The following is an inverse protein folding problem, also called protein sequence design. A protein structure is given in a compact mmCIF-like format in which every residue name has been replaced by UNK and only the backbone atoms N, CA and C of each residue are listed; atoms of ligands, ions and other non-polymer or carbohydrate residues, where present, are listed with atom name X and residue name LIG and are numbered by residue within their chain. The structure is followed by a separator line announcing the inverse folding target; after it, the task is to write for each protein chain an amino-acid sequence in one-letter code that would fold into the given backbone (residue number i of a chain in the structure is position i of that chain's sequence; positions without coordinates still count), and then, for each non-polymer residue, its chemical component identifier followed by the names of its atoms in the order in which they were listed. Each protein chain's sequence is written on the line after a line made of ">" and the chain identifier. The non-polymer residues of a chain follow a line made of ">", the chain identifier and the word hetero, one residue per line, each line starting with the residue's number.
data_IF_011903242066
#
_entry.id   IF_011903242066
#
_cell.length_a   1.000
_cell.length_b   1.000
_cell.length_c   1.000
_cell.angle_alpha   90.00
_cell.angle_beta   90.00
_cell.angle_gamma   90.00
#
_symmetry.space_group_name_H-M   'P 1'
#
loop_
_entity.id
_entity.type
_entity.pdbx_description
1 polymer ?
#
# COMPACT_ATOMS: atom_id res chain seq x y z
N UNK A 1 -46.65 14.01 -76.30
CA UNK A 1 -47.52 15.63 -75.65
C UNK A 1 -46.92 15.23 -74.19
N UNK A 2 -46.84 16.11 -73.14
CA UNK A 2 -46.49 17.88 -73.20
C UNK A 2 -44.73 17.71 -72.77
N UNK A 3 -44.24 18.98 -73.01
CA UNK A 3 -43.08 19.43 -72.65
C UNK A 3 -43.60 20.03 -70.99
N UNK A 4 -42.19 20.17 -70.55
CA UNK A 4 -41.73 21.52 -69.85
C UNK A 4 -40.43 21.20 -69.27
N UNK A 5 -39.63 22.71 -69.70
CA UNK A 5 -38.22 22.72 -69.37
C UNK A 5 -38.29 24.05 -67.94
N UNK A 6 -37.02 24.77 -68.19
CA UNK A 6 -36.83 26.16 -67.43
C UNK A 6 -36.70 25.36 -65.67
N UNK A 7 -35.70 26.24 -65.40
CA UNK A 7 -34.11 27.39 -66.07
C UNK A 7 -33.38 27.48 -64.56
N UNK A 8 -32.25 27.62 -64.78
CA UNK A 8 -31.12 27.95 -63.91
C UNK A 8 -31.32 29.49 -63.21
N UNK A 9 -30.71 29.81 -62.54
CA UNK A 9 -30.02 31.38 -61.72
C UNK A 9 -28.36 30.99 -61.05
N UNK A 10 -27.67 31.68 -61.29
CA UNK A 10 -26.38 32.60 -60.92
C UNK A 10 -26.49 33.61 -60.15
N UNK A 11 -26.26 33.77 -58.77
CA UNK A 11 -25.79 35.34 -58.00
C UNK A 11 -24.42 34.59 -57.78
N UNK A 12 -23.88 35.58 -58.36
CA UNK A 12 -21.94 36.05 -57.85
C UNK A 12 -21.95 36.90 -56.41
N UNK A 13 -21.91 37.09 -55.71
CA UNK A 13 -21.13 38.83 -54.89
C UNK A 13 -19.84 38.42 -54.20
N UNK A 14 -18.82 39.09 -55.34
CA UNK A 14 -17.49 39.56 -54.94
C UNK A 14 -17.65 40.27 -53.64
N UNK A 15 -16.52 39.86 -52.83
CA UNK A 15 -15.35 41.05 -52.24
C UNK A 15 -14.07 40.13 -52.10
N UNK A 16 -13.33 41.37 -52.07
CA UNK A 16 -11.46 40.83 -52.49
C UNK A 16 -10.73 40.68 -51.32
N UNK A 17 -9.72 39.87 -51.12
CA UNK A 17 -7.97 40.36 -50.75
C UNK A 17 -8.05 40.59 -49.64
N UNK A 18 -6.95 39.84 -48.27
CA UNK A 18 -5.62 39.50 -48.87
C UNK A 18 -5.13 39.25 -47.66
N UNK A 19 -3.99 38.33 -48.17
CA UNK A 19 -3.01 37.49 -46.82
C UNK A 19 -3.03 37.65 -45.74
N UNK A 20 -2.57 36.24 -44.55
CA UNK A 20 -0.70 35.56 -44.86
C UNK A 20 -1.21 34.58 -44.67
N UNK A 21 -0.16 33.21 -45.07
CA UNK A 21 0.47 31.86 -44.58
C UNK A 21 0.74 32.11 -43.03
N UNK A 22 0.34 30.93 -42.50
CA UNK A 22 1.72 29.49 -42.42
C UNK A 22 0.79 28.23 -42.01
N UNK A 23 1.31 27.51 -42.33
CA UNK A 23 1.52 26.13 -41.98
C UNK A 23 1.69 25.92 -40.57
N UNK A 24 0.11 25.12 -40.30
CA UNK A 24 0.24 23.60 -39.43
C UNK A 24 -0.41 22.90 -39.74
N UNK A 25 0.54 21.84 -40.26
CA UNK A 25 0.54 20.26 -40.91
C UNK A 25 -0.12 19.54 -39.45
N UNK A 26 -2.02 19.19 -40.07
CA UNK A 26 -2.44 17.80 -39.45
C UNK A 26 -1.59 17.06 -39.97
N UNK A 27 -1.67 15.95 -39.15
CA UNK A 27 -1.10 14.83 -39.76
C UNK A 27 -2.05 13.51 -39.14
N UNK A 28 -3.27 13.17 -39.75
CA UNK A 28 -3.28 11.53 -39.57
C UNK A 28 -3.95 10.68 -38.95
N UNK A 29 -5.21 10.71 -38.29
CA UNK A 29 -5.65 9.88 -37.54
C UNK A 29 -4.91 8.42 -38.71
N UNK A 30 -4.92 7.14 -37.66
CA UNK A 30 -5.40 5.81 -37.93
C UNK A 30 -4.15 5.10 -37.42
N UNK A 31 -4.43 4.49 -36.53
CA UNK A 31 -4.50 2.59 -36.29
C UNK A 31 -3.64 2.02 -35.09
N UNK A 32 -4.33 1.16 -34.73
CA UNK A 32 -4.75 0.65 -33.04
C UNK A 32 -4.15 -0.39 -32.91
N UNK A 33 -3.84 -0.34 -31.40
CA UNK A 33 -3.73 -1.52 -30.80
C UNK A 33 -2.87 -2.31 -30.87
N UNK A 34 -2.06 -2.63 -30.70
CA UNK A 34 -0.67 -3.69 -30.33
C UNK A 34 -0.90 -4.10 -28.98
N UNK A 35 -1.80 -4.80 -28.57
CA UNK A 35 -1.70 -5.32 -26.89
C UNK A 35 -0.41 -6.15 -26.92
N UNK A 36 0.30 -5.82 -25.93
CA UNK A 36 1.63 -6.55 -25.80
C UNK A 36 1.09 -7.59 -24.44
N UNK A 37 0.86 -8.92 -24.75
CA UNK A 37 0.57 -9.96 -23.04
C UNK A 37 2.04 -9.82 -22.57
N UNK A 38 1.94 -9.54 -21.44
CA UNK A 38 2.88 -9.65 -20.20
C UNK A 38 3.28 -11.29 -20.34
N UNK A 39 4.58 -11.32 -20.90
CA UNK A 39 5.49 -12.79 -21.32
C UNK A 39 5.65 -12.99 -19.47
N UNK A 40 5.19 -14.28 -18.91
CA UNK A 40 6.01 -14.78 -17.44
C UNK A 40 7.70 -14.63 -17.68
N UNK A 41 7.80 -14.46 -16.76
CA UNK A 41 9.55 -14.41 -15.68
C UNK A 41 10.77 -13.62 -16.47
N UNK A 42 10.23 -12.68 -15.44
CA UNK A 42 11.51 -11.87 -15.01
C UNK A 42 11.99 -11.88 -13.48
N UNK A 43 12.64 -12.14 -12.55
CA UNK A 43 12.94 -12.01 -11.09
C UNK A 43 13.66 -10.68 -11.18
N UNK A 44 12.83 -9.63 -10.75
CA UNK A 44 13.28 -8.38 -10.64
C UNK A 44 14.39 -8.57 -9.32
N UNK A 45 15.67 -7.82 -9.93
CA UNK A 45 16.36 -7.38 -9.03
C UNK A 45 16.46 -6.12 -8.92
N UNK A 46 16.02 -5.51 -7.23
CA UNK A 46 15.89 -4.62 -6.59
C UNK A 46 17.19 -3.87 -6.92
N UNK A 47 16.70 -2.27 -6.95
CA UNK A 47 18.19 -1.60 -7.23
C UNK A 47 18.60 -0.99 -5.58
N UNK A 48 20.38 -1.38 -5.90
CA UNK A 48 20.36 -1.41 -4.57
C UNK A 48 20.75 0.22 -4.18
N UNK A 49 20.15 0.59 -3.18
CA UNK A 49 19.89 2.25 -2.73
C UNK A 49 21.04 2.74 -2.54
N UNK A 50 21.50 4.14 -3.58
CA UNK A 50 22.66 4.36 -3.51
C UNK A 50 22.77 5.91 -2.89
N UNK A 51 23.43 5.54 -1.58
CA UNK A 51 23.15 6.81 -0.64
C UNK A 51 24.50 7.70 -1.10
N UNK A 52 24.00 8.79 -1.39
CA UNK A 52 25.16 9.84 -1.58
C UNK A 52 25.97 10.67 0.03
N UNK A 53 27.26 10.23 0.28
CA UNK A 53 27.99 11.28 1.20
C UNK A 53 27.99 12.00 1.22
N UNK A 54 27.45 12.87 2.22
CA UNK A 54 27.51 14.49 2.70
C UNK A 54 29.22 14.40 3.43
N UNK A 55 29.89 14.50 3.23
CA UNK A 55 31.23 15.05 3.66
C UNK A 55 31.25 16.47 4.22
N UNK A 56 30.74 16.58 5.77
CA UNK A 56 30.91 17.89 6.11
C UNK A 56 32.31 17.76 7.10
N UNK A 57 33.10 18.92 6.71
CA UNK A 57 34.15 18.79 7.14
C UNK A 57 34.64 19.32 8.67
N UNK A 58 35.36 18.68 9.36
CA UNK A 58 35.55 18.85 11.02
C UNK A 58 37.05 19.39 11.09
N UNK A 59 37.03 20.86 11.27
CA UNK A 59 37.86 21.04 12.12
C UNK A 59 38.07 21.33 13.49
N UNK A 60 39.90 20.52 13.89
CA UNK A 60 40.08 20.25 14.93
C UNK A 60 40.66 21.27 16.12
N UNK A 61 40.48 21.81 17.14
CA UNK A 61 41.17 22.81 17.74
C UNK A 61 41.56 21.72 19.19
N UNK A 62 42.47 21.65 19.27
CA UNK A 62 43.05 21.09 20.83
C UNK A 62 42.78 21.66 21.98
N UNK A 63 42.48 21.42 22.92
CA UNK A 63 42.63 21.89 24.15
C UNK A 63 42.59 21.39 24.99
N UNK A 64 43.47 21.03 25.94
CA UNK A 64 43.60 20.40 27.40
C UNK A 64 42.92 21.05 28.39
N UNK A 65 41.85 20.48 28.87
CA UNK A 65 41.80 20.50 30.48
C UNK A 65 40.90 19.23 30.78
N UNK A 66 41.56 19.22 32.18
CA UNK A 66 41.01 18.05 32.91
C UNK A 66 39.52 18.56 33.93
N UNK A 67 38.47 18.10 33.47
CA UNK A 67 36.88 17.66 34.41
C UNK A 67 36.49 16.57 33.93
N UNK A 68 36.24 15.94 35.13
CA UNK A 68 35.04 14.80 35.42
C UNK A 68 34.05 15.08 34.51
N UNK A 69 33.95 15.38 33.43
CA UNK A 69 32.61 15.38 32.74
C UNK A 69 32.00 14.16 32.03
N UNK A 70 31.12 13.59 32.82
CA UNK A 70 30.72 12.35 31.64
C UNK A 70 29.80 12.85 30.67
N UNK A 71 30.58 13.49 29.57
CA UNK A 71 30.53 13.64 28.10
C UNK A 71 28.77 12.94 27.91
N UNK A 72 27.82 12.58 27.94
CA UNK A 72 26.87 11.89 27.14
C UNK A 72 27.12 12.06 25.60
N UNK A 73 28.40 11.31 24.83
CA UNK A 73 28.35 11.07 23.71
C UNK A 73 27.46 10.86 22.82
N UNK A 74 26.83 11.74 22.27
CA UNK A 74 25.55 11.68 21.51
C UNK A 74 25.87 11.06 20.12
N UNK A 75 25.24 10.19 19.47
CA UNK A 75 25.47 9.85 18.08
C UNK A 75 24.61 10.35 17.09
N UNK A 76 24.90 10.90 15.97
CA UNK A 76 23.48 11.74 15.84
C UNK A 76 23.51 10.33 14.84
N UNK A 77 21.86 9.74 14.25
CA UNK A 77 21.49 9.22 12.86
C UNK A 77 20.34 9.34 12.35
N UNK A 78 20.85 9.64 11.18
CA UNK A 78 19.48 10.28 10.09
C UNK A 78 18.89 8.88 9.52
N UNK A 79 17.66 9.11 9.46
CA UNK A 79 16.49 7.77 8.73
C UNK A 79 16.31 8.42 8.12
N UNK A 80 16.13 7.71 6.58
CA UNK A 80 15.28 7.76 5.31
C UNK A 80 14.10 6.72 5.51
N UNK A 81 13.20 7.35 5.44
CA UNK A 81 11.59 6.87 5.26
C UNK A 81 11.11 6.42 4.18
N UNK A 82 10.77 5.61 3.45
CA UNK A 82 10.24 5.59 2.09
C UNK A 82 8.79 5.14 2.49
N UNK A 83 8.03 6.55 2.00
CA UNK A 83 6.08 6.44 2.01
C UNK A 83 5.92 5.91 0.53
N UNK A 84 5.06 4.70 0.60
CA UNK A 84 4.09 4.60 -0.93
C UNK A 84 3.28 5.97 -1.04
N UNK A 85 2.72 6.53 -1.98
CA UNK A 85 2.02 7.74 -2.52
C UNK A 85 1.28 7.13 -3.13
N UNK A 86 0.13 7.80 -2.96
CA UNK A 86 -1.54 7.15 -3.09
C UNK A 86 -1.82 7.63 -4.18
N UNK A 87 -2.29 7.39 -5.30
CA UNK A 87 -2.61 7.58 -6.40
C UNK A 87 -3.90 8.13 -6.92
N UNK A 88 -5.21 7.56 -6.25
CA UNK A 88 -6.48 7.75 -6.90
C UNK A 88 -6.98 9.22 -5.88
N UNK A 89 -8.08 9.51 -6.59
CA UNK A 89 -8.84 11.28 -6.14
C UNK A 89 -8.94 11.43 -4.59
N UNK A 90 -10.05 9.68 -4.14
CA UNK A 90 -9.99 9.55 -2.92
C UNK A 90 -8.82 9.89 -1.80
N UNK A 91 -7.83 8.55 -1.96
CA UNK A 91 -6.54 9.13 -1.37
C UNK A 91 -5.94 10.34 -1.50
N UNK A 92 -5.71 11.06 -2.77
CA UNK A 92 -5.42 12.70 -2.76
C UNK A 92 -6.04 13.28 -1.51
N UNK A 93 -7.17 13.27 -1.65
CA UNK A 93 -7.99 13.90 -0.24
C UNK A 93 -7.45 13.96 0.93
N UNK A 94 -7.21 12.32 1.33
CA UNK A 94 -6.64 11.89 2.53
C UNK A 94 -5.00 12.34 3.02
N UNK A 95 -4.03 12.49 1.95
CA UNK A 95 -2.78 13.19 2.08
C UNK A 95 -3.12 14.61 2.37
N UNK A 96 -4.50 15.34 1.71
CA UNK A 96 -4.49 16.42 1.82
C UNK A 96 -4.94 16.74 3.48
N UNK A 97 -5.83 15.78 4.03
CA UNK A 97 -6.16 16.03 5.51
C UNK A 97 -5.37 15.79 6.46
N UNK A 98 -3.62 14.39 5.98
CA UNK A 98 -2.96 14.14 6.74
C UNK A 98 -1.75 15.54 7.26
N UNK A 99 -1.65 16.35 6.25
CA UNK A 99 -1.01 17.96 5.83
C UNK A 99 -2.05 18.76 6.91
N UNK A 100 -3.16 18.78 7.09
CA UNK A 100 -3.91 19.74 7.70
C UNK A 100 -3.66 18.86 9.22
N UNK A 101 -3.64 17.70 9.22
CA UNK A 101 -3.49 17.21 10.54
C UNK A 101 -2.22 17.16 11.63
N UNK A 102 -0.97 17.29 10.09
CA UNK A 102 0.27 17.81 10.58
C UNK A 102 0.35 19.19 11.07
N UNK A 103 0.23 20.46 10.54
CA UNK A 103 0.03 21.08 11.15
C UNK A 103 -0.60 21.56 12.30
N UNK A 104 -1.98 20.65 12.57
CA UNK A 104 -2.02 20.57 14.31
C UNK A 104 -1.82 20.47 14.99
N UNK A 105 -0.38 19.35 14.79
CA UNK A 105 0.18 19.08 15.69
C UNK A 105 0.45 17.59 15.52
N UNK A 106 -0.16 16.90 15.02
CA UNK A 106 -0.34 15.77 14.86
C UNK A 106 1.06 14.95 14.05
N UNK A 107 2.10 13.83 14.65
CA UNK A 107 2.95 13.10 14.41
C UNK A 107 3.41 11.85 14.09
N UNK A 108 4.16 11.73 13.24
CA UNK A 108 4.41 10.17 13.65
C UNK A 108 5.85 9.99 13.86
N UNK A 109 5.22 9.42 15.27
CA UNK A 109 6.60 8.98 15.78
C UNK A 109 7.43 7.30 15.87
N UNK A 110 8.57 7.75 16.03
CA UNK A 110 9.53 6.62 16.26
C UNK A 110 10.21 6.78 16.90
N UNK A 111 11.14 5.51 17.82
CA UNK A 111 11.11 5.14 19.05
C UNK A 111 12.60 3.90 18.73
N UNK A 112 14.09 3.93 18.73
CA UNK A 112 14.52 2.50 18.38
C UNK A 112 14.91 1.95 19.58
N UNK A 113 14.73 0.82 19.42
CA UNK A 113 15.14 -0.25 20.38
C UNK A 113 16.26 -1.27 20.36
N UNK A 114 16.81 -0.86 21.60
CA UNK A 114 18.39 -2.18 20.93
C UNK A 114 18.43 -3.47 21.34
N UNK A 115 19.30 -4.10 20.30
CA UNK A 115 19.28 -5.31 21.19
C UNK A 115 19.92 -5.66 22.31
N UNK A 116 20.28 -4.71 23.18
CA UNK A 116 20.84 -4.91 24.58
C UNK A 116 19.71 -4.49 25.49
N UNK A 117 19.77 -4.95 26.59
CA UNK A 117 18.90 -4.68 27.59
C UNK A 117 19.03 -3.46 28.80
N UNK A 118 18.13 -3.10 29.00
CA UNK A 118 18.17 -1.80 29.77
C UNK A 118 18.72 -2.32 30.99
N UNK A 119 18.63 -1.31 31.86
CA UNK A 119 18.63 -1.68 33.42
C UNK A 119 17.45 -2.48 33.93
N UNK A 120 15.90 -2.59 33.71
CA UNK A 120 15.44 -3.59 33.68
C UNK A 120 15.50 -4.88 32.61
N UNK A 121 15.35 -5.25 33.66
CA UNK A 121 15.79 -7.76 33.26
C UNK A 121 14.59 -7.44 31.56
N UNK A 122 15.13 -7.91 30.54
CA UNK A 122 14.53 -8.18 29.33
C UNK A 122 13.90 -7.39 28.67
N UNK A 123 13.98 -6.13 29.28
CA UNK A 123 13.37 -4.83 27.98
C UNK A 123 14.53 -4.44 27.26
N UNK A 124 14.60 -3.91 26.04
CA UNK A 124 15.78 -3.27 25.09
C UNK A 124 15.67 -1.77 25.59
N UNK A 125 16.86 -1.14 25.53
CA UNK A 125 17.29 0.15 25.90
C UNK A 125 16.61 1.21 24.82
N UNK A 126 15.74 1.75 24.88
CA UNK A 126 14.71 2.56 24.17
C UNK A 126 15.22 4.32 24.26
N UNK A 127 15.23 4.30 22.94
CA UNK A 127 15.88 6.11 22.63
C UNK A 127 14.75 7.10 22.85
N UNK A 128 14.97 8.00 22.96
CA UNK A 128 13.86 9.41 23.10
C UNK A 128 13.05 8.92 21.66
N UNK A 129 11.80 9.39 22.03
CA UNK A 129 10.82 9.80 20.75
C UNK A 129 11.18 11.06 20.06
N UNK A 130 11.03 10.30 18.63
CA UNK A 130 11.17 11.10 17.72
C UNK A 130 10.74 11.26 16.85
N UNK A 131 9.83 12.56 15.40
CA UNK A 131 8.55 12.38 15.18
C UNK A 131 9.66 12.51 13.09
N UNK A 132 8.81 12.24 12.21
CA UNK A 132 9.07 12.90 10.82
C UNK A 132 9.16 14.56 10.73
N UNK A 133 10.32 14.59 10.09
CA UNK A 133 10.42 16.30 9.92
C UNK A 133 9.91 16.32 8.08
N UNK A 134 9.38 17.35 7.81
CA UNK A 134 8.87 17.56 6.42
C UNK A 134 7.55 17.12 6.24
N UNK A 135 6.76 16.70 6.65
CA UNK A 135 5.56 15.84 6.69
C UNK A 135 4.94 16.53 5.36
N UNK A 136 4.58 18.04 6.19
CA UNK A 136 3.61 18.76 5.23
C UNK A 136 3.87 19.30 3.76
N UNK A 137 5.65 19.75 3.92
CA UNK A 137 5.88 19.93 2.77
C UNK A 137 6.27 18.79 1.84
N UNK A 138 6.62 17.86 2.27
CA UNK A 138 6.59 17.08 1.02
C UNK A 138 5.55 16.28 0.62
N UNK A 139 4.44 16.64 0.88
CA UNK A 139 3.33 16.49 0.18
C UNK A 139 2.80 16.37 -1.03
N UNK A 140 3.22 17.59 -1.57
CA UNK A 140 3.02 18.00 -2.94
C UNK A 140 4.41 17.25 -4.01
N UNK A 141 5.27 16.71 -3.54
CA UNK A 141 5.96 15.74 -4.18
C UNK A 141 5.23 14.55 -5.24
N UNK A 142 5.12 14.91 -6.39
CA UNK A 142 4.52 13.81 -7.02
C UNK A 142 5.46 12.61 -7.86
N UNK A 143 5.60 11.82 -6.94
CA UNK A 143 6.86 10.66 -6.89
C UNK A 143 5.93 9.25 -7.03
N UNK A 144 5.62 8.37 -6.79
CA UNK A 144 5.54 7.03 -6.22
C UNK A 144 5.99 6.58 -5.09
N UNK A 145 7.12 7.10 -4.67
CA UNK A 145 7.81 7.42 -3.14
C UNK A 145 7.85 8.40 -2.67
N UNK A 146 8.10 8.89 -1.22
CA UNK A 146 8.51 9.55 -0.93
C UNK A 146 9.32 9.42 0.40
N UNK A 147 10.18 10.20 0.32
CA UNK A 147 11.36 10.26 0.95
C UNK A 147 11.35 11.04 1.97
N UNK A 148 10.89 10.61 3.49
CA UNK A 148 11.47 11.63 4.52
C UNK A 148 12.80 11.36 5.44
N UNK A 149 12.84 12.34 5.94
CA UNK A 149 13.72 12.04 7.06
C UNK A 149 13.87 12.43 8.73
N UNK A 150 14.39 11.70 9.43
CA UNK A 150 14.00 11.84 10.92
C UNK A 150 15.59 11.58 11.22
N UNK A 151 15.73 12.47 12.27
CA UNK A 151 16.81 12.80 13.54
C UNK A 151 17.15 11.69 14.56
N UNK A 152 17.71 11.15 15.08
CA UNK A 152 18.04 10.44 16.24
C UNK A 152 18.87 10.63 17.11
N UNK A 153 19.19 11.50 18.40
CA UNK A 153 20.04 11.14 19.21
C UNK A 153 20.46 10.29 20.01
N UNK A 154 21.31 8.82 19.83
CA UNK A 154 21.43 8.30 20.41
C UNK A 154 22.90 8.07 21.81
N UNK A 155 22.55 7.59 22.90
CA UNK A 155 23.05 7.93 24.24
C UNK A 155 24.59 6.93 23.47
N UNK A 156 26.51 6.90 23.90
CA UNK A 156 26.66 6.07 23.41
C UNK A 156 26.73 4.49 23.98
N UNK A 157 26.34 4.03 25.39
CA UNK A 157 25.49 3.40 25.79
C UNK A 157 24.51 2.17 25.10
N UNK A 158 23.97 3.09 23.87
CA UNK A 158 22.56 2.61 23.83
C UNK A 158 22.89 0.87 22.78
N UNK A 159 24.01 1.22 22.38
CA UNK A 159 24.14 -0.36 21.62
C UNK A 159 23.46 -0.30 20.63
N UNK A 160 23.56 -1.72 19.63
CA UNK A 160 23.13 -2.17 18.67
C UNK A 160 21.50 -1.59 18.12
N UNK A 161 20.92 -0.89 17.72
CA UNK A 161 19.43 -0.32 17.24
C UNK A 161 19.03 -2.00 16.36
N UNK A 162 18.05 -2.72 17.10
CA UNK A 162 17.35 -3.67 16.94
C UNK A 162 16.00 -3.97 16.12
N UNK A 163 15.46 -2.99 16.58
CA UNK A 163 13.77 -2.65 16.22
C UNK A 163 13.56 -1.07 16.51
N UNK A 164 12.46 -0.97 15.83
CA UNK A 164 11.77 0.24 15.62
C UNK A 164 10.67 0.52 15.84
N UNK A 165 9.92 1.41 16.62
CA UNK A 165 8.45 1.37 17.26
C UNK A 165 8.03 2.63 16.77
N UNK A 166 7.00 2.50 15.95
CA UNK A 166 5.86 3.47 15.47
C UNK A 166 5.04 4.01 15.87
N UNK A 167 4.50 5.19 15.46
CA UNK A 167 3.09 5.27 16.34
C UNK A 167 2.63 6.82 15.12
N UNK A 168 1.86 6.19 14.74
CA UNK A 168 1.00 7.03 13.25
C UNK A 168 -0.12 7.88 13.96
N UNK A 169 0.06 9.13 14.81
CA UNK A 169 -1.52 10.02 14.90
C UNK A 169 -1.81 10.76 14.21
N UNK A 170 -2.02 10.69 12.94
CA UNK A 170 -2.09 11.36 11.76
C UNK A 170 -4.05 10.48 11.55
N UNK A 171 -4.94 10.85 11.03
CA UNK A 171 -5.68 10.17 11.34
C UNK A 171 -6.43 8.99 10.07
N UNK A 172 -5.67 8.93 9.32
CA UNK A 172 -5.04 7.91 7.98
C UNK A 172 -4.49 7.07 8.16
N UNK A 173 -4.20 5.89 7.76
CA UNK A 173 -2.87 5.03 7.71
C UNK A 173 -2.12 5.03 6.81
N UNK A 174 -0.66 4.65 6.93
CA UNK A 174 0.42 5.14 5.92
C UNK A 174 1.05 3.87 5.44
N UNK A 175 1.30 3.96 4.37
CA UNK A 175 2.46 3.05 4.50
C UNK A 175 3.54 3.02 4.08
N UNK A 176 4.40 2.44 4.93
CA UNK A 176 5.64 2.31 4.84
C UNK A 176 6.56 1.43 4.13
N UNK A 177 7.66 1.48 3.47
CA UNK A 177 8.21 0.22 2.67
C UNK A 177 9.46 -0.08 3.27
N UNK A 178 10.44 1.18 3.88
CA UNK A 178 11.31 0.70 4.50
C UNK A 178 11.59 1.87 5.49
N UNK A 179 12.60 1.69 6.35
CA UNK A 179 13.23 2.50 6.98
C UNK A 179 14.84 2.15 7.18
N UNK A 180 16.10 3.13 6.77
CA UNK A 180 17.24 3.10 6.98
C UNK A 180 17.92 4.10 7.77
N UNK A 181 18.81 3.26 8.75
CA UNK A 181 19.07 4.35 9.66
C UNK A 181 20.86 4.42 9.61
N UNK A 182 21.02 5.77 8.95
CA UNK A 182 22.38 6.06 9.04
C UNK A 182 22.98 6.24 10.29
N UNK A 183 24.08 5.23 10.62
CA UNK A 183 24.44 5.32 11.85
C UNK A 183 26.38 5.67 11.57
N UNK A 184 27.00 6.23 12.41
CA UNK A 184 28.91 6.75 12.21
C UNK A 184 29.45 4.74 11.49
N UNK A 185 29.46 3.83 12.20
CA UNK A 185 29.75 2.51 11.74
C UNK A 185 29.09 2.42 10.61
N UNK A 186 27.77 1.79 10.33
CA UNK A 186 27.05 1.05 9.58
C UNK A 186 25.54 1.81 9.42
N UNK A 187 25.26 0.98 8.40
CA UNK A 187 23.80 1.93 7.97
C UNK A 187 22.93 0.20 8.65
N UNK A 188 21.97 0.58 9.17
CA UNK A 188 21.17 -0.56 9.94
C UNK A 188 19.56 -0.39 8.91
N UNK A 189 19.35 -1.52 8.45
CA UNK A 189 18.15 -1.30 7.42
C UNK A 189 16.88 -2.10 8.08
N UNK A 190 15.68 -1.49 7.91
CA UNK A 190 14.34 -1.56 8.57
C UNK A 190 13.36 -2.16 7.24
N UNK A 191 13.05 -3.53 7.20
CA UNK A 191 12.03 -3.74 5.85
C UNK A 191 10.57 -3.87 6.47
N UNK A 192 9.89 -3.00 6.01
CA UNK A 192 8.71 -2.80 6.43
C UNK A 192 7.62 -3.56 6.11
N UNK A 193 7.19 -2.85 4.72
CA UNK A 193 5.98 -2.91 3.67
C UNK A 193 4.89 -3.22 4.60
N UNK A 194 4.50 -2.31 5.30
CA UNK A 194 3.41 -2.27 5.59
C UNK A 194 2.41 -1.29 5.79
N UNK A 195 1.69 -1.16 5.92
CA UNK A 195 0.14 -0.44 6.42
C UNK A 195 0.71 0.00 8.28
N UNK A 196 0.14 1.46 8.62
CA UNK A 196 0.51 1.82 10.28
C UNK A 196 -0.75 2.14 9.69
N UNK A 197 -1.64 1.73 10.98
CA UNK A 197 -3.10 2.27 11.53
C UNK A 197 -3.29 3.36 12.15
N UNK A 198 -3.80 4.37 11.97
CA UNK A 198 -4.25 5.46 13.19
C UNK A 198 -4.38 5.03 14.30
N UNK A 199 -3.38 5.83 15.28
CA UNK A 199 -3.72 5.73 16.96
C UNK A 199 -4.88 5.41 17.13
N UNK A 200 -6.00 6.55 17.08
CA UNK A 200 -7.39 6.30 17.10
C UNK A 200 -7.81 4.86 17.15
N UNK A 201 -7.19 3.87 16.35
CA UNK A 201 -8.29 2.57 15.96
C UNK A 201 -7.32 1.89 16.85
N UNK A 202 -5.34 1.90 16.61
CA UNK A 202 -5.10 1.16 17.48
C UNK A 202 -3.96 1.87 18.16
N UNK A 203 -3.90 1.69 19.67
CA UNK A 203 -2.81 2.80 20.01
C UNK A 203 -1.32 2.45 20.41
N UNK A 204 -1.17 0.99 20.10
CA UNK A 204 -0.47 0.31 20.21
C UNK A 204 0.87 0.65 18.73
N UNK A 205 1.63 0.96 19.62
CA UNK A 205 3.07 1.13 18.56
C UNK A 205 2.87 -0.23 17.62
N UNK A 206 3.49 0.15 16.42
CA UNK A 206 3.89 -0.61 15.40
C UNK A 206 5.24 -0.73 15.81
N UNK A 207 6.03 -2.78 15.79
CA UNK A 207 7.26 -2.97 15.61
C UNK A 207 7.31 -3.16 14.67
N UNK A 208 8.63 -2.41 14.15
CA UNK A 208 9.59 -3.26 12.90
C UNK A 208 10.96 -3.80 13.40
N UNK A 209 11.67 -4.82 12.93
CA UNK A 209 12.92 -5.42 12.82
C UNK A 209 13.53 -5.05 11.99
N UNK A 210 15.12 -4.92 12.49
CA UNK A 210 16.55 -5.07 11.40
C UNK A 210 16.17 -6.12 10.34
N UNK A 211 17.05 -5.73 9.52
CA UNK A 211 16.83 -7.12 8.63
C UNK A 211 18.18 -8.36 8.78
N UNK A 212 18.51 -8.49 10.17
CA UNK A 212 18.81 -9.82 10.95
C UNK A 212 18.22 -10.76 11.36
N UNK A 213 18.91 -11.56 10.97
CA UNK A 213 17.86 -12.86 11.12
C UNK A 213 18.17 -13.74 12.56
N UNK A 214 17.51 -14.00 13.42
CA UNK A 214 17.58 -15.20 14.49
C UNK A 214 16.32 -16.03 14.97
N UNK A 215 17.24 -17.27 15.47
CA UNK A 215 16.15 -18.30 15.47
C UNK A 215 15.53 -18.04 17.06
N UNK A 216 14.39 -18.65 17.24
CA UNK A 216 14.12 -18.00 18.32
C UNK A 216 15.07 -17.85 19.59
N UNK A 217 15.51 -18.69 20.20
CA UNK A 217 16.99 -19.13 20.86
C UNK A 217 18.35 -18.23 20.62
N UNK A 218 18.19 -17.72 19.75
CA UNK A 218 19.17 -17.03 19.16
C UNK A 218 18.40 -15.09 19.22
N UNK A 219 17.62 -15.62 19.50
CA UNK A 219 16.68 -13.88 19.46
C UNK A 219 17.56 -13.03 20.47
N UNK A 220 17.89 -11.53 19.99
CA UNK A 220 18.74 -10.78 21.19
C UNK A 220 18.07 -10.62 22.78
N UNK A 221 18.70 -10.20 23.88
CA UNK A 221 17.48 -10.51 25.05
C UNK A 221 16.80 -9.17 25.14
N UNK A 222 17.16 -7.88 24.54
CA UNK A 222 16.29 -6.82 24.70
C UNK A 222 15.00 -6.70 23.46
N UNK A 223 15.38 -7.43 22.58
CA UNK A 223 13.91 -8.20 21.35
C UNK A 223 13.14 -8.92 22.02
N UNK A 224 13.16 -9.92 22.93
CA UNK A 224 12.53 -10.97 23.05
C UNK A 224 10.63 -10.73 23.37
N UNK A 225 11.05 -9.89 23.84
CA UNK A 225 9.68 -9.31 24.57
C UNK A 225 8.89 -8.82 23.88
N UNK A 226 9.71 -7.95 22.13
CA UNK A 226 8.59 -7.17 21.52
C UNK A 226 8.46 -8.59 19.90
N UNK A 227 9.35 -9.14 20.26
CA UNK A 227 8.97 -10.98 19.75
C UNK A 227 7.85 -11.39 19.84
N UNK A 228 7.69 -12.24 21.03
CA UNK A 228 6.52 -12.37 21.65
C UNK A 228 5.27 -11.35 21.63
N UNK A 229 5.66 -10.29 21.48
CA UNK A 229 4.41 -9.58 21.88
C UNK A 229 3.61 -9.76 20.23
N UNK A 230 4.73 -8.96 19.54
CA UNK A 230 4.48 -9.35 17.97
C UNK A 230 3.37 -10.41 17.40
N UNK A 231 4.09 -11.86 17.79
CA UNK A 231 3.07 -12.84 17.92
C UNK A 231 1.89 -13.15 18.39
N UNK A 232 2.08 -12.41 19.87
CA UNK A 232 0.65 -12.46 20.52
C UNK A 232 -0.43 -11.57 19.64
N UNK A 233 -0.05 -10.53 19.26
CA UNK A 233 -1.09 -9.85 18.67
C UNK A 233 -1.20 -9.92 17.11
N UNK A 234 -0.36 -10.87 16.38
CA UNK A 234 -1.02 -11.31 15.00
C UNK A 234 -1.69 -12.67 15.05
N UNK A 235 -1.80 -13.54 16.58
CA UNK A 235 -2.79 -14.70 16.39
C UNK A 235 -3.53 -13.71 17.21
N UNK A 236 -4.22 -12.95 17.63
CA UNK A 236 -4.84 -12.52 18.02
C UNK A 236 -6.01 -13.34 19.46
N UNK A 237 -7.11 -13.57 19.41
CA UNK A 237 -7.38 -14.03 20.79
C UNK A 237 -8.90 -14.95 20.69
N UNK A 238 -8.85 -15.47 18.93
CA UNK A 238 -9.88 -15.85 18.47
C UNK A 238 -11.57 -15.67 18.80
N UNK A 239 -12.11 -14.10 19.10
CA UNK A 239 -13.06 -13.98 19.03
C UNK A 239 -13.25 -12.71 18.36
N UNK A 240 -14.39 -12.32 18.16
CA UNK A 240 -15.02 -11.11 17.24
C UNK A 240 -14.93 -11.25 16.10
N UNK A 241 -15.21 -10.20 15.13
CA UNK A 241 -15.30 -9.83 13.97
C UNK A 241 -13.90 -9.35 13.95
N UNK A 242 -12.45 -9.72 13.17
CA UNK A 242 -11.59 -8.66 12.80
C UNK A 242 -11.60 -6.95 12.36
N UNK A 243 -11.11 -6.14 12.39
CA UNK A 243 -11.07 -4.80 11.84
C UNK A 243 -10.20 -4.54 10.98
N UNK A 244 -10.72 -3.99 9.90
CA UNK A 244 -10.20 -3.70 8.37
C UNK A 244 -8.41 -3.54 8.52
N UNK A 245 -8.17 -2.58 9.71
CA UNK A 245 -6.86 -2.51 9.96
C UNK A 245 -6.34 -3.57 11.07
N UNK A 246 -6.78 -4.32 11.55
CA UNK A 246 -6.47 -5.44 12.55
C UNK A 246 -5.55 -6.60 11.81
N UNK A 247 -4.51 -7.75 12.12
CA UNK A 247 -3.58 -8.47 11.35
C UNK A 247 -3.66 -9.25 12.27
N UNK A 248 -4.86 -10.29 12.61
CA UNK A 248 -5.21 -11.08 13.32
C UNK A 248 -5.07 -12.84 12.55
N UNK A 249 -4.49 -13.66 12.48
CA UNK A 249 -4.17 -14.63 11.71
C UNK A 249 -5.04 -15.54 12.68
N UNK A 250 -5.85 -16.17 12.21
CA UNK A 250 -6.53 -17.03 12.62
C UNK A 250 -7.50 -18.26 11.67
N UNK A 251 -7.78 -18.93 12.46
CA UNK A 251 -8.45 -19.99 11.18
C UNK A 251 -9.81 -20.06 10.98
N UNK A 252 -10.62 -20.40 9.94
CA UNK A 252 -12.12 -21.12 10.21
C UNK A 252 -12.04 -22.39 9.17
N UNK A 253 -13.42 -22.58 9.43
CA UNK A 253 -13.81 -23.64 8.24
C UNK A 253 -14.53 -23.01 7.02
N UNK A 254 -14.75 -23.56 5.87
CA UNK A 254 -15.90 -23.27 5.06
C UNK A 254 -17.39 -23.03 5.31
N UNK A 255 -17.82 -22.55 6.68
CA UNK A 255 -19.16 -22.40 6.83
C UNK A 255 -19.85 -21.47 6.98
N UNK A 256 -19.24 -20.12 5.86
CA UNK A 256 -19.42 -19.23 4.74
C UNK A 256 -19.71 -19.17 3.87
N UNK A 257 -20.38 -20.71 3.45
CA UNK A 257 -20.48 -21.15 2.06
C UNK A 257 -21.45 -21.61 2.02
N UNK A 258 -22.37 -21.45 0.95
CA UNK A 258 -23.72 -21.55 0.40
C UNK A 258 -24.77 -23.04 0.62
N UNK A 259 -23.76 -23.79 0.69
CA UNK A 259 -23.79 -25.37 0.95
C UNK A 259 -22.93 -26.04 2.31
N UNK A 260 -23.90 -26.52 3.14
CA UNK A 260 -23.05 -26.99 4.37
C UNK A 260 -23.07 -28.60 4.29
N UNK A 261 -23.68 -29.08 3.68
CA UNK A 261 -24.61 -30.54 3.33
C UNK A 261 -23.06 -31.59 3.61
N UNK A 262 -22.00 -30.90 2.54
CA UNK A 262 -20.82 -31.42 2.05
C UNK A 262 -19.31 -31.25 2.27
N UNK A 263 -19.38 -30.28 3.70
CA UNK A 263 -18.19 -29.93 3.92
C UNK A 263 -17.85 -29.28 5.49
N UNK A 264 -17.53 -30.61 6.31
CA UNK A 264 -17.64 -31.16 7.61
C UNK A 264 -16.34 -31.96 7.99
N UNK A 265 -16.46 -32.52 9.25
CA UNK A 265 -15.31 -33.95 9.37
C UNK A 265 -15.34 -35.18 8.31
N UNK A 266 -16.55 -34.89 7.93
CA UNK A 266 -16.54 -35.94 6.68
C UNK A 266 -16.16 -35.60 5.49
N UNK A 267 -15.83 -34.77 4.84
CA UNK A 267 -14.87 -33.93 4.04
C UNK A 267 -13.64 -33.13 4.21
N UNK A 268 -12.90 -33.94 4.94
CA UNK A 268 -11.21 -32.92 5.61
C UNK A 268 -10.73 -31.77 4.27
N UNK A 269 -11.34 -30.46 4.78
CA UNK A 269 -10.64 -29.78 3.73
C UNK A 269 -9.69 -29.01 4.42
N UNK A 270 -8.85 -27.67 3.27
CA UNK A 270 -8.15 -26.70 3.88
C UNK A 270 -8.83 -25.95 5.08
N UNK A 271 -7.96 -25.12 6.05
CA UNK A 271 -9.08 -24.13 7.19
C UNK A 271 -8.49 -22.92 6.07
N UNK A 272 -9.35 -22.00 6.28
CA UNK A 272 -9.72 -20.42 5.42
C UNK A 272 -9.22 -19.30 6.65
N UNK A 273 -8.97 -18.48 6.58
CA UNK A 273 -8.59 -17.34 7.47
C UNK A 273 -10.39 -17.18 8.34
N UNK A 274 -10.12 -16.92 9.26
CA UNK A 274 -11.16 -16.66 10.19
C UNK A 274 -11.70 -15.27 9.48
N UNK A 275 -12.75 -15.32 9.67
CA UNK A 275 -13.52 -13.83 9.50
C UNK A 275 -14.33 -13.59 10.72
N UNK A 276 -14.67 -14.44 11.03
CA UNK A 276 -15.21 -14.07 12.57
C UNK A 276 -16.52 -13.22 12.70
N UNK A 277 -17.60 -12.96 11.67
CA UNK A 277 -19.12 -12.75 11.52
C UNK A 277 -19.73 -13.45 12.19
N UNK A 278 -20.78 -12.85 12.64
CA UNK A 278 -21.85 -13.06 13.63
C UNK A 278 -22.34 -14.62 12.95
N UNK A 279 -23.04 -15.49 13.87
CA UNK A 279 -23.63 -16.96 13.32
C UNK A 279 -24.93 -16.69 12.36
N UNK A 280 -25.04 -17.10 11.18
CA UNK A 280 -26.41 -17.38 10.61
C UNK A 280 -27.72 -17.24 11.38
N UNK A 281 -28.72 -16.59 11.87
CA UNK A 281 -30.43 -16.71 12.05
C UNK A 281 -30.55 -17.96 12.22
N UNK A 282 -30.49 -18.72 10.84
CA UNK A 282 -31.42 -19.97 10.95
C UNK A 282 -30.78 -21.22 11.05
N UNK A 283 -28.80 -20.96 10.59
CA UNK A 283 -27.95 -22.25 12.00
C UNK A 283 -26.74 -21.53 12.19
N UNK A 284 -26.90 -21.36 13.52
CA UNK A 284 -26.23 -21.55 14.09
C UNK A 284 -24.07 -21.90 14.12
N UNK A 285 -24.52 -22.98 13.23
CA UNK A 285 -23.16 -23.24 12.89
C UNK A 285 -22.41 -23.09 11.74
N UNK A 286 -23.27 -22.15 11.00
CA UNK A 286 -23.20 -20.94 9.99
C UNK A 286 -22.19 -19.61 10.19
N UNK A 287 -21.66 -19.34 9.34
CA UNK A 287 -21.60 -18.07 9.46
C UNK A 287 -22.19 -16.59 8.61
N UNK A 288 -22.34 -15.76 9.12
CA UNK A 288 -23.66 -14.56 8.32
C UNK A 288 -23.17 -14.70 7.08
N UNK A 289 -23.55 -14.74 5.64
CA UNK A 289 -23.13 -13.66 4.71
C UNK A 289 -23.10 -12.29 4.84
N UNK A 290 -21.80 -12.34 4.10
CA UNK A 290 -21.48 -10.81 3.48
C UNK A 290 -22.62 -10.29 2.50
N UNK A 291 -23.18 -8.95 3.39
CA UNK A 291 -24.16 -8.21 2.15
C UNK A 291 -23.51 -8.28 1.20
N UNK A 292 -24.37 -8.17 -0.30
CA UNK A 292 -24.29 -7.49 -1.40
C UNK A 292 -23.43 -6.31 -1.95
N UNK A 293 -22.31 -6.69 -2.19
CA UNK A 293 -21.25 -5.40 -2.19
C UNK A 293 -20.32 -5.24 -0.95
N UNK A 294 -20.05 -5.71 -0.42
CA UNK A 294 -19.26 -6.04 1.01
C UNK A 294 -18.22 -6.64 0.54
N UNK A 295 -17.05 -6.60 1.42
CA UNK A 295 -15.80 -7.16 1.34
C UNK A 295 -15.86 -7.71 2.04
N UNK A 296 -15.34 -9.48 2.03
CA UNK A 296 -15.08 -10.39 3.28
C UNK A 296 -13.32 -9.95 3.96
N UNK A 297 -13.32 -9.94 4.90
CA UNK A 297 -12.17 -9.63 5.61
C UNK A 297 -11.31 -10.06 4.85
N UNK A 298 -10.72 -9.71 4.92
CA UNK A 298 -8.55 -9.63 4.34
C UNK A 298 -8.30 -9.10 5.33
N UNK A 299 -6.91 -9.99 5.74
CA UNK A 299 -5.43 -9.47 6.46
C UNK A 299 -4.98 -8.23 5.14
N UNK A 300 -4.94 -6.98 6.60
CA UNK A 300 -4.73 -5.86 5.93
C UNK A 300 -3.29 -5.81 4.61
N UNK A 301 -2.34 -6.93 5.04
CA UNK A 301 -1.28 -7.06 4.19
C UNK A 301 -2.09 -7.77 3.02
N UNK A 302 -3.12 -8.89 2.88
CA UNK A 302 -3.16 -9.29 1.46
C UNK A 302 -4.30 -8.93 0.90
N UNK A 303 -4.98 -7.94 1.38
CA UNK A 303 -5.78 -7.25 0.79
C UNK A 303 -4.89 -6.41 -0.69
N UNK A 304 -5.49 -6.14 -1.66
CA UNK A 304 -5.25 -5.43 -2.87
C UNK A 304 -5.00 -4.08 -2.59
N UNK A 305 -4.18 -3.69 -2.94
CA UNK A 305 -3.92 -2.25 -2.99
C UNK A 305 -4.90 -0.96 -3.73
N UNK A 306 -5.64 -0.18 -3.04
CA UNK A 306 -6.76 0.34 -3.91
C UNK A 306 -6.84 0.63 -5.33
N UNK A 307 -6.04 0.85 -5.89
CA UNK A 307 -5.16 0.88 -7.43
C UNK A 307 -5.49 -0.18 -8.33
N UNK A 308 -5.02 -1.19 -7.55
CA UNK A 308 -5.31 -2.85 -8.17
C UNK A 308 -7.01 -3.14 -7.97
N UNK A 309 -7.41 -2.86 -6.45
CA UNK A 309 -9.05 -3.23 -6.84
C UNK A 309 -9.43 -2.21 -7.64
N UNK A 310 -9.33 -1.36 -7.69
CA UNK A 310 -10.42 -0.43 -9.24
C UNK A 310 -9.68 -0.93 -9.98
N UNK A 311 -8.52 -1.40 -10.65
CA UNK A 311 -8.16 -2.22 -11.89
C UNK A 311 -9.17 -3.28 -11.84
N UNK A 312 -9.07 -4.10 -10.98
CA UNK A 312 -9.77 -5.34 -10.64
C UNK A 312 -11.63 -5.23 -10.77
N UNK A 313 -12.09 -4.35 -10.66
CA UNK A 313 -13.57 -4.13 -10.59
C UNK A 313 -14.17 -3.68 -12.18
N UNK A 314 -12.86 -2.43 -12.77
CA UNK A 314 -12.88 -2.45 -14.18
C UNK A 314 -12.91 -3.31 -15.25
N UNK A 315 -11.77 -4.31 -14.83
CA UNK A 315 -11.88 -5.46 -15.72
C UNK A 315 -12.64 -6.87 -15.49
N UNK A 316 -13.44 -6.49 -14.50
CA UNK A 316 -14.90 -7.47 -14.06
C UNK A 316 -15.65 -6.92 -14.96
N UNK A 317 -16.13 -5.60 -14.58
CA UNK A 317 -17.32 -4.71 -15.44
C UNK A 317 -16.89 -5.15 -16.87
N UNK A 318 -16.01 -4.37 -17.51
CA UNK A 318 -15.38 -5.14 -18.54
C UNK A 318 -15.94 -6.45 -19.36
N UNK A 319 -15.49 -7.31 -18.43
CA UNK A 319 -15.74 -8.86 -18.55
C UNK A 319 -17.31 -9.35 -18.86
N UNK A 320 -18.16 -8.56 -17.48
CA UNK A 320 -19.63 -8.42 -17.53
C UNK A 320 -20.22 -7.94 -18.83
N UNK A 321 -19.76 -6.53 -19.23
CA UNK A 321 -19.96 -5.70 -20.67
C UNK A 321 -19.88 -7.43 -22.01
N UNK A 322 -18.50 -7.47 -21.90
CA UNK A 322 -18.29 -8.58 -23.34
C UNK A 322 -18.90 -9.42 -23.25
N UNK A 323 -19.62 -10.03 -21.97
CA UNK A 323 -20.62 -11.46 -22.11
C UNK A 323 -22.07 -10.55 -22.39
N UNK A 324 -22.48 -9.89 -21.78
CA UNK A 324 -23.50 -9.50 -22.12
C UNK A 324 -24.07 -8.91 -23.61
N UNK A 325 -22.92 -8.08 -24.02
CA UNK A 325 -23.03 -7.76 -25.32
C UNK A 325 -23.06 -8.91 -26.36
N UNK A 326 -23.07 -10.01 -26.76
CA UNK A 326 -22.84 -11.56 -27.49
C UNK A 326 -24.42 -12.03 -26.70
N UNK A 327 -24.77 -12.22 -25.33
CA UNK A 327 -25.71 -12.69 -24.63
C UNK A 327 -26.78 -12.14 -25.29
N UNK A 328 -27.15 -11.17 -25.16
CA UNK A 328 -28.26 -9.72 -26.07
C UNK A 328 -28.25 -9.99 -27.61
N UNK A 329 -27.25 -10.06 -28.13
CA UNK A 329 -27.53 -10.37 -30.01
C UNK A 329 -27.66 -12.06 -29.78
N UNK A 330 -27.40 -12.92 -29.10
CA UNK A 330 -27.85 -14.52 -29.57
C UNK A 330 -29.66 -14.36 -28.93
N UNK A 331 -29.67 -13.63 -28.17
CA UNK A 331 -31.40 -13.54 -27.90
C UNK A 331 -32.12 -13.16 -29.02
N UNK A 332 -31.74 -12.02 -29.57
CA UNK A 332 -31.92 -11.31 -30.74
C UNK A 332 -31.90 -12.14 -32.25
N UNK A 333 -31.03 -13.21 -32.13
CA UNK A 333 -30.35 -13.80 -33.11
C UNK A 333 -31.66 -14.83 -34.12
N UNK A 334 -31.48 -15.78 -34.76
CA UNK A 334 -32.26 -16.64 -35.55
C UNK A 334 -32.71 -17.98 -34.76
N UNK A 335 -31.75 -18.29 -33.66
CA UNK A 335 -32.14 -19.23 -33.00
C UNK A 335 -32.11 -18.76 -31.42
N UNK A 336 -32.40 -18.39 -30.54
CA UNK A 336 -32.63 -17.31 -29.60
C UNK A 336 -32.06 -18.47 -28.28
N UNK A 337 -30.72 -18.59 -28.16
CA UNK A 337 -30.03 -19.23 -26.54
C UNK A 337 -29.14 -20.27 -27.40
N UNK A 338 -28.96 -20.63 -28.73
CA UNK A 338 -28.08 -21.33 -29.54
C UNK A 338 -27.35 -20.70 -30.36
N UNK A 339 -25.71 -21.19 -30.85
CA UNK A 339 -25.17 -20.94 -31.56
C UNK A 339 -25.58 -21.37 -32.77
N UNK A 340 -25.48 -20.11 -34.26
CA UNK A 340 -26.19 -20.83 -35.28
C UNK A 340 -25.53 -21.41 -35.81
N UNK A 341 -23.34 -21.26 -36.31
CA UNK A 341 -22.23 -21.89 -36.45
C UNK A 341 -21.05 -21.26 -36.12
N UNK A 342 -20.12 -22.10 -36.24
CA UNK A 342 -19.44 -22.04 -35.31
C UNK A 342 -18.15 -20.50 -35.77
N UNK A 343 -18.74 -19.61 -36.24
CA UNK A 343 -18.70 -18.24 -36.45
C UNK A 343 -19.35 -17.10 -35.30
N UNK A 344 -20.11 -17.68 -34.65
CA UNK A 344 -20.90 -17.08 -33.17
C UNK A 344 -19.83 -17.70 -32.71
N UNK A 345 -19.18 -17.99 -32.04
CA UNK A 345 -17.98 -18.96 -31.34
C UNK A 345 -16.87 -18.06 -31.46
N UNK A 346 -16.27 -17.63 -32.95
CA UNK A 346 -15.71 -16.87 -33.31
C UNK A 346 -15.53 -15.39 -33.07
N UNK A 347 -17.14 -14.56 -33.27
CA UNK A 347 -17.44 -13.95 -32.65
C UNK A 347 -16.93 -13.18 -30.82
N UNK A 348 -16.64 -14.29 -29.71
CA UNK A 348 -17.09 -14.05 -28.61
C UNK A 348 -15.29 -13.74 -28.19
N UNK A 349 -14.26 -13.80 -29.03
CA UNK A 349 -13.13 -13.28 -28.89
C UNK A 349 -12.71 -12.53 -29.51
#
# INVERSE_FOLDING_TARGET
>A
MAHATVSGSTVAAHTKLSRASVLHKQKDFANPLVLSMPWLGRRHRYPSILATRLTGATTTTTGDNDASITSEATAEAVTAIVKKKRLSREEQMIDAADVLSDMIGNKIFLQLVSVETGAASGIGKRSKDIFIKDWAEKATVQADKVQYTAEFSIDAGFGEPGAVLIRNTHQSEIYLESIALQMQSETVYFPCHSYITAFSNDPKPRVFFSNKVYMPWETPPGLKDLREQELKTLQGNGKGEPKSWERIYDYDVYNDLDDPDKRGEKFPYPRRVRSGRDPCKSDPTKEEKVANGEAVYVLRYESFEPIKQTNFIVWKLRGLVHKLVPSVRALLGATPGEFDDFRDIEQLY
#
